data_IF_022308657868
#
_entry.id   IF_022308657868
#
_cell.length_a   1.000
_cell.length_b   1.000
_cell.length_c   1.000
_cell.angle_alpha   90.00
_cell.angle_beta   90.00
_cell.angle_gamma   90.00
#
_symmetry.space_group_name_H-M   'P 1'
#
loop_
_entity.id
_entity.type
_entity.pdbx_description
1 polymer ?
#
# COMPACT_ATOMS: atom_id res chain seq x y z
N UNK A 1 -27.51 -30.95 -11.41
CA UNK A 1 -26.87 -30.20 -9.79
C UNK A 1 -27.39 -28.62 -10.20
N UNK A 2 -27.96 -28.07 -9.24
CA UNK A 2 -28.65 -26.52 -9.54
C UNK A 2 -27.51 -25.79 -9.26
N UNK A 3 -27.12 -24.92 -10.24
CA UNK A 3 -26.46 -23.71 -10.15
C UNK A 3 -26.77 -22.67 -9.02
N UNK A 4 -26.00 -22.94 -7.92
CA UNK A 4 -25.50 -21.75 -7.06
C UNK A 4 -26.10 -20.74 -7.67
N UNK A 5 -27.60 -20.37 -7.34
CA UNK A 5 -27.91 -18.84 -7.55
C UNK A 5 -27.87 -17.87 -6.31
N UNK A 6 -27.40 -16.77 -5.97
CA UNK A 6 -27.33 -15.50 -4.85
C UNK A 6 -28.91 -15.58 -4.86
N UNK A 7 -29.54 -15.56 -3.48
CA UNK A 7 -31.15 -15.47 -3.33
C UNK A 7 -31.26 -14.07 -3.47
N UNK A 8 -32.44 -13.64 -4.12
CA UNK A 8 -32.90 -12.36 -4.29
C UNK A 8 -33.12 -11.21 -2.99
N UNK A 9 -32.76 -12.15 -1.78
CA UNK A 9 -32.69 -10.90 -0.48
C UNK A 9 -31.20 -10.64 -0.64
N UNK A 10 -30.11 -10.91 -1.29
CA UNK A 10 -28.57 -10.64 -0.98
C UNK A 10 -28.61 -9.26 -1.44
N UNK A 11 -27.76 -8.55 -0.32
CA UNK A 11 -27.76 -6.96 -0.45
C UNK A 11 -26.83 -6.55 -1.90
N UNK A 12 -27.19 -6.65 -2.86
CA UNK A 12 -26.79 -6.66 -4.13
C UNK A 12 -27.51 -6.15 -5.24
N UNK A 13 -27.23 -4.98 -6.16
CA UNK A 13 -27.90 -4.93 -7.42
C UNK A 13 -27.88 -6.08 -8.13
N UNK A 14 -29.55 -5.93 -8.75
CA UNK A 14 -29.73 -6.79 -9.78
C UNK A 14 -28.24 -7.45 -10.57
N UNK A 15 -27.86 -6.40 -11.10
CA UNK A 15 -26.55 -6.01 -11.86
C UNK A 15 -25.78 -6.78 -11.69
N UNK A 16 -25.16 -6.47 -10.19
CA UNK A 16 -24.17 -7.08 -9.44
C UNK A 16 -24.36 -8.56 -9.41
N UNK A 17 -25.63 -8.74 -8.61
CA UNK A 17 -26.13 -10.43 -8.84
C UNK A 17 -26.10 -11.11 -10.08
N UNK A 18 -26.27 -10.85 -10.75
CA UNK A 18 -26.29 -11.34 -11.98
C UNK A 18 -24.86 -11.70 -12.32
N UNK A 19 -23.93 -10.50 -12.54
CA UNK A 19 -22.39 -11.00 -12.78
C UNK A 19 -21.87 -11.84 -11.64
N UNK A 20 -22.13 -11.76 -10.45
CA UNK A 20 -21.76 -12.47 -9.37
C UNK A 20 -21.73 -14.02 -9.62
N UNK A 21 -23.55 -14.23 -10.23
CA UNK A 21 -23.96 -15.58 -10.35
C UNK A 21 -23.13 -16.34 -11.84
N UNK A 22 -22.65 -15.37 -12.75
CA UNK A 22 -22.07 -15.70 -13.68
C UNK A 22 -20.55 -16.39 -13.54
N UNK A 23 -19.80 -15.27 -12.91
CA UNK A 23 -18.89 -15.75 -11.71
C UNK A 23 -18.45 -16.88 -11.22
N UNK A 24 -19.27 -17.26 -10.12
CA UNK A 24 -19.89 -18.52 -9.46
C UNK A 24 -19.74 -19.88 -10.72
N UNK A 25 -20.48 -19.67 -11.35
CA UNK A 25 -20.67 -20.59 -12.59
C UNK A 25 -19.56 -21.13 -13.27
N UNK A 26 -18.81 -19.83 -13.89
CA UNK A 26 -17.20 -20.20 -14.38
C UNK A 26 -16.47 -20.98 -13.31
N UNK A 27 -16.11 -20.21 -11.74
CA UNK A 27 -15.58 -20.75 -10.82
C UNK A 27 -15.38 -21.97 -10.40
N UNK A 28 -17.24 -22.36 -10.48
CA UNK A 28 -17.37 -23.67 -10.25
C UNK A 28 -17.43 -24.67 -10.95
N UNK A 29 -16.81 -24.14 -12.74
CA UNK A 29 -16.39 -25.46 -13.22
C UNK A 29 -18.08 -25.83 -13.85
N UNK A 30 -18.70 -25.26 -14.06
CA UNK A 30 -20.13 -25.51 -15.20
C UNK A 30 -20.14 -24.96 -16.49
N UNK A 31 -19.03 -25.75 -17.37
CA UNK A 31 -19.73 -25.28 -18.37
C UNK A 31 -21.68 -25.05 -19.31
N UNK A 32 -21.81 -24.16 -18.75
CA UNK A 32 -23.24 -23.57 -20.34
C UNK A 32 -22.51 -23.20 -21.49
N UNK A 33 -22.26 -23.71 -22.26
CA UNK A 33 -22.05 -23.09 -23.30
C UNK A 33 -22.66 -22.23 -23.92
N UNK A 34 -22.36 -21.25 -24.64
CA UNK A 34 -23.43 -20.36 -25.50
C UNK A 34 -23.57 -18.75 -25.79
N UNK A 35 -22.90 -18.17 -26.70
CA UNK A 35 -22.83 -17.05 -26.97
C UNK A 35 -22.46 -15.54 -26.35
N UNK A 36 -21.76 -14.93 -27.25
CA UNK A 36 -21.63 -13.73 -26.86
C UNK A 36 -22.74 -13.15 -27.37
N UNK A 37 -23.17 -12.17 -25.92
CA UNK A 37 -24.17 -11.12 -26.36
C UNK A 37 -23.49 -9.33 -26.37
N UNK A 38 -23.24 -8.79 -27.15
CA UNK A 38 -22.87 -7.71 -27.11
C UNK A 38 -24.34 -6.65 -27.26
N UNK A 39 -24.26 -5.90 -25.71
CA UNK A 39 -25.59 -5.15 -25.78
C UNK A 39 -25.12 -4.06 -25.27
N UNK A 40 -26.01 -3.36 -26.98
CA UNK A 40 -25.70 -1.76 -27.09
C UNK A 40 -27.21 -0.52 -26.31
N UNK A 41 -26.38 0.35 -25.95
CA UNK A 41 -26.99 1.27 -25.18
C UNK A 41 -27.88 2.01 -25.63
N UNK A 42 -28.41 2.54 -24.81
CA UNK A 42 -29.48 3.67 -24.42
C UNK A 42 -30.62 4.03 -23.92
N UNK A 43 -30.36 5.30 -22.83
CA UNK A 43 -31.84 5.67 -22.06
C UNK A 43 -31.21 6.16 -21.03
N UNK A 44 -31.13 7.32 -20.92
CA UNK A 44 -31.20 8.50 -19.95
C UNK A 44 -31.59 8.62 -18.38
N UNK A 45 -30.92 9.12 -17.73
CA UNK A 45 -30.21 10.52 -17.55
C UNK A 45 -30.14 11.53 -16.33
N UNK A 46 -28.59 11.33 -15.50
CA UNK A 46 -28.84 12.46 -14.69
C UNK A 46 -27.51 12.59 -14.47
N UNK A 47 -27.22 13.69 -15.74
CA UNK A 47 -25.98 14.75 -15.92
C UNK A 47 -25.05 14.95 -13.96
N UNK A 48 -24.41 14.25 -14.41
CA UNK A 48 -23.39 14.44 -13.05
C UNK A 48 -22.07 14.49 -13.67
N UNK A 49 -21.60 16.24 -13.46
CA UNK A 49 -20.13 16.71 -14.30
C UNK A 49 -19.33 15.78 -14.53
N UNK A 50 -19.37 15.50 -15.51
CA UNK A 50 -17.62 14.39 -16.09
C UNK A 50 -16.18 14.56 -15.03
N UNK A 51 -16.24 14.11 -14.46
CA UNK A 51 -14.75 14.00 -13.76
C UNK A 51 -13.94 13.65 -15.00
N UNK A 52 -13.03 14.16 -15.86
CA UNK A 52 -12.02 13.33 -16.56
C UNK A 52 -11.78 11.97 -16.20
N UNK A 53 -12.40 11.44 -17.18
CA UNK A 53 -12.00 9.88 -17.18
C UNK A 53 -10.55 9.73 -17.19
N UNK A 54 -9.99 9.15 -15.60
CA UNK A 54 -8.43 8.22 -16.04
C UNK A 54 -8.63 7.41 -17.18
N UNK A 55 -7.74 7.11 -17.99
CA UNK A 55 -7.82 6.30 -18.81
C UNK A 55 -7.13 4.65 -17.80
N UNK A 56 -8.54 4.23 -17.49
CA UNK A 56 -7.97 3.08 -16.93
C UNK A 56 -6.73 2.04 -17.31
N UNK A 57 -5.72 2.68 -16.79
CA UNK A 57 -4.38 2.05 -17.32
C UNK A 57 -4.42 0.67 -16.35
N UNK A 58 -4.09 -0.63 -17.47
CA UNK A 58 -4.07 -2.06 -17.21
C UNK A 58 -2.69 -2.13 -16.78
N UNK A 59 -2.87 -2.88 -15.19
CA UNK A 59 -1.51 -3.74 -14.89
C UNK A 59 -1.72 -5.27 -14.92
N UNK A 60 -1.46 -5.87 -16.16
CA UNK A 60 -0.90 -6.96 -16.11
C UNK A 60 -0.59 -8.16 -15.25
N UNK A 61 0.89 -6.91 -14.37
CA UNK A 61 1.77 -7.23 -13.15
C UNK A 61 1.40 -7.58 -12.01
N UNK A 62 -0.18 -6.68 -11.82
CA UNK A 62 -0.51 -6.39 -10.41
C UNK A 62 -1.47 -8.05 -9.86
N UNK A 63 -0.72 -8.84 -9.78
CA UNK A 63 -1.02 -10.09 -9.14
C UNK A 63 -0.05 -10.71 -8.12
N UNK A 64 -0.11 -10.93 -6.49
CA UNK A 64 0.40 -11.09 -5.77
C UNK A 64 1.31 -12.28 -5.65
N UNK A 65 0.44 -13.49 -6.59
CA UNK A 65 1.00 -14.61 -6.53
C UNK A 65 2.04 -14.82 -7.81
N UNK A 66 2.02 -13.96 -8.58
CA UNK A 66 3.66 -13.81 -9.69
C UNK A 66 4.95 -13.25 -9.28
N UNK A 67 5.77 -14.34 -9.66
CA UNK A 67 6.81 -13.74 -9.49
C UNK A 67 7.86 -12.72 -9.76
N UNK A 68 8.53 -11.90 -8.63
CA UNK A 68 9.13 -10.76 -8.99
C UNK A 68 9.64 -10.68 -11.16
N UNK A 69 10.40 -11.65 -11.20
CA UNK A 69 10.98 -11.65 -12.19
C UNK A 69 9.24 -11.40 -13.54
N UNK A 70 8.80 -12.71 -13.19
CA UNK A 70 7.50 -12.48 -14.01
C UNK A 70 6.76 -11.14 -14.47
N UNK A 71 6.80 -10.51 -13.49
CA UNK A 71 6.41 -9.34 -12.71
C UNK A 71 6.89 -8.14 -13.91
N UNK A 72 8.03 -8.12 -13.96
CA UNK A 72 8.83 -7.46 -14.80
C UNK A 72 8.78 -7.30 -15.69
N UNK A 73 8.99 -8.61 -16.25
CA UNK A 73 8.99 -9.10 -17.70
C UNK A 73 7.33 -8.17 -18.79
N UNK A 74 6.05 -8.34 -17.62
CA UNK A 74 5.14 -8.09 -18.08
C UNK A 74 5.36 -6.55 -18.51
N UNK A 75 6.12 -5.60 -17.60
CA UNK A 75 6.19 -4.59 -17.39
C UNK A 75 6.95 -4.12 -18.44
N UNK A 76 7.83 -4.85 -19.51
CA UNK A 76 8.81 -4.30 -20.41
C UNK A 76 7.87 -3.44 -21.35
N UNK A 77 8.48 -2.27 -21.79
CA UNK A 77 8.08 -1.41 -22.45
C UNK A 77 6.70 -0.58 -21.35
N UNK A 78 6.95 -0.47 -20.39
CA UNK A 78 6.01 0.26 -19.85
C UNK A 78 7.11 1.18 -19.28
N UNK A 79 6.01 2.82 -18.71
CA UNK A 79 6.77 4.10 -18.35
C UNK A 79 7.72 3.61 -17.13
N UNK A 80 8.92 4.27 -16.67
CA UNK A 80 9.50 4.02 -15.35
C UNK A 80 8.79 4.01 -14.38
N UNK A 81 7.96 5.15 -13.78
CA UNK A 81 6.64 4.12 -12.77
C UNK A 81 6.03 2.99 -12.62
N UNK A 82 5.91 2.76 -13.67
CA UNK A 82 5.22 1.08 -13.55
C UNK A 82 6.13 0.38 -13.65
N UNK A 83 7.53 0.35 -14.77
CA UNK A 83 8.75 -1.05 -13.92
C UNK A 83 8.92 -0.84 -12.23
N UNK A 84 9.01 0.18 -12.04
CA UNK A 84 9.09 0.70 -10.23
C UNK A 84 7.98 -0.22 -9.66
N UNK A 85 6.94 0.11 -10.40
CA UNK A 85 5.90 -0.77 -9.51
C UNK A 85 5.44 -2.28 -10.03
N UNK A 86 6.22 -2.94 -10.68
CA UNK A 86 6.24 -4.50 -11.18
C UNK A 86 7.41 -4.95 -10.05
N UNK A 87 7.94 -4.26 -9.56
CA UNK A 87 8.81 -4.80 -8.59
C UNK A 87 8.36 -4.87 -7.41
N UNK A 88 6.82 -4.23 -6.65
CA UNK A 88 7.39 -3.80 -5.64
C UNK A 88 6.58 -5.54 -5.46
N UNK A 89 5.23 -5.80 -4.26
CA UNK A 89 4.27 -6.72 -3.62
C UNK A 89 3.40 -7.25 -3.95
N UNK A 90 2.49 -5.97 -4.94
CA UNK A 90 1.57 -5.98 -5.79
C UNK A 90 -0.03 -6.67 -4.34
N UNK A 91 0.27 -5.90 -3.37
CA UNK A 91 -0.87 -6.22 -2.17
C UNK A 91 -1.19 -5.11 -1.97
N UNK A 92 -1.27 -3.83 -2.20
CA UNK A 92 -1.64 -2.75 -1.97
C UNK A 92 -2.50 -2.03 -0.31
N UNK A 93 -1.53 -3.13 -0.08
CA UNK A 93 -1.56 -3.13 1.71
C UNK A 93 -1.36 -1.76 2.45
N UNK A 94 -0.90 -0.84 2.04
CA UNK A 94 -0.42 0.64 2.75
C UNK A 94 0.60 0.70 3.36
N UNK A 95 1.33 -0.56 4.25
CA UNK A 95 1.85 -0.23 4.90
C UNK A 95 3.19 1.09 4.93
N UNK A 96 3.78 0.91 4.07
CA UNK A 96 4.74 1.64 3.56
C UNK A 96 4.31 3.37 3.16
N UNK A 97 2.97 3.30 3.50
CA UNK A 97 2.10 4.76 3.51
C UNK A 97 1.63 4.82 1.79
N UNK A 98 2.07 4.07 1.24
CA UNK A 98 1.45 4.36 -0.27
C UNK A 98 0.30 2.70 -0.54
N UNK A 99 -0.41 3.27 -1.87
CA UNK A 99 -0.56 2.12 -2.77
C UNK A 99 0.34 1.77 -3.53
N UNK A 100 0.49 0.83 -4.32
CA UNK A 100 1.54 0.37 -4.97
C UNK A 100 2.73 1.29 -6.22
N UNK A 101 0.72 1.42 -7.18
CA UNK A 101 0.66 2.72 -8.10
C UNK A 101 1.33 4.04 -7.26
N UNK A 102 0.98 4.65 -5.88
CA UNK A 102 1.10 5.42 -5.90
C UNK A 102 2.78 5.92 -4.89
N UNK A 103 3.49 5.12 -4.54
CA UNK A 103 4.28 4.36 -4.48
C UNK A 103 5.59 4.74 -4.92
N UNK A 104 5.32 3.92 -6.38
CA UNK A 104 6.13 3.82 -7.64
C UNK A 104 6.39 5.23 -8.36
N UNK A 105 5.27 6.23 -7.84
CA UNK A 105 5.27 7.37 -8.70
C UNK A 105 5.92 8.02 -8.13
N UNK A 106 5.71 7.91 -6.05
CA UNK A 106 6.66 9.24 -5.36
C UNK A 106 8.45 8.97 -5.82
N UNK A 107 8.09 7.47 -5.80
CA UNK A 107 10.04 7.45 -6.06
C UNK A 107 10.47 7.99 -7.49
N UNK A 108 9.28 7.41 -8.64
CA UNK A 108 9.89 8.12 -9.81
C UNK A 108 10.04 9.63 -10.22
N UNK A 109 9.40 10.32 -9.01
CA UNK A 109 9.42 11.86 -8.66
C UNK A 109 10.45 12.28 -8.11
N UNK A 110 10.72 11.27 -6.99
CA UNK A 110 11.99 11.35 -6.02
C UNK A 110 11.63 12.17 -4.87
N UNK A 111 10.41 12.24 -4.81
CA UNK A 111 9.58 12.36 -3.40
C UNK A 111 10.00 11.51 -2.26
N UNK A 112 9.87 9.98 -2.37
CA UNK A 112 10.58 9.12 -1.55
C UNK A 112 11.58 8.79 -2.35
N UNK A 113 12.40 8.79 -1.23
CA UNK A 113 13.75 7.93 -1.32
C UNK A 113 14.55 6.83 -0.77
N UNK A 114 13.10 6.22 0.30
CA UNK A 114 13.42 5.34 0.99
C UNK A 114 13.02 3.78 0.15
N UNK A 115 13.84 3.51 -0.52
CA UNK A 115 13.27 1.73 -1.58
C UNK A 115 13.26 1.27 -0.30
N UNK A 116 13.37 1.26 0.67
CA UNK A 116 12.63 -0.42 1.85
C UNK A 116 11.58 -0.32 2.27
N UNK A 117 11.02 0.70 2.05
CA UNK A 117 9.59 0.57 2.80
C UNK A 117 8.44 -0.82 2.68
N UNK A 118 8.82 -1.37 1.07
CA UNK A 118 8.00 -2.22 0.90
C UNK A 118 8.04 -3.73 1.82
N UNK A 119 7.27 -3.67 2.54
CA UNK A 119 7.34 -4.42 4.05
C UNK A 119 6.91 -5.75 3.93
N UNK A 120 5.89 -6.54 2.92
CA UNK A 120 5.67 -7.62 1.97
C UNK A 120 6.70 -7.78 0.91
N UNK A 121 7.40 -6.77 0.27
CA UNK A 121 8.27 -7.14 -0.86
C UNK A 121 9.49 -7.68 0.04
N UNK A 122 9.82 -7.08 0.94
CA UNK A 122 11.12 -7.46 1.89
C UNK A 122 12.46 -6.84 1.19
N UNK A 123 13.81 -7.73 0.99
CA UNK A 123 14.85 -7.67 0.82
C UNK A 123 14.76 -7.23 -0.71
N UNK A 124 14.35 -8.70 -1.52
CA UNK A 124 14.05 -8.92 -2.70
C UNK A 124 13.39 -7.53 -3.54
N UNK A 125 12.39 -7.20 -3.33
CA UNK A 125 11.68 -5.85 -4.00
C UNK A 125 12.32 -4.59 -3.76
N UNK A 126 13.44 -4.28 -2.25
CA UNK A 126 14.31 -3.44 -2.03
C UNK A 126 15.61 -3.08 -3.17
N UNK A 127 16.17 -4.12 -3.21
CA UNK A 127 17.46 -4.56 -4.31
C UNK A 127 16.97 -4.42 -5.40
N UNK A 128 15.78 -4.72 -5.91
CA UNK A 128 15.23 -4.41 -7.69
C UNK A 128 14.81 -2.82 -7.80
N UNK A 129 14.37 -2.05 -6.70
CA UNK A 129 14.50 -0.89 -6.78
C UNK A 129 15.32 -0.07 -6.56
N UNK A 130 16.38 -0.72 -6.02
CA UNK A 130 17.64 0.09 -6.06
C UNK A 130 18.32 -0.12 -7.43
N UNK A 131 18.23 -1.20 -7.62
CA UNK A 131 18.54 -1.51 -9.41
C UNK A 131 18.19 -0.91 -10.56
N UNK A 132 17.02 -0.42 -10.40
CA UNK A 132 15.78 0.51 -11.46
C UNK A 132 16.18 1.97 -11.36
N UNK A 133 16.49 2.15 -10.38
CA UNK A 133 16.65 3.46 -9.74
C UNK A 133 17.99 3.64 -10.00
N UNK A 134 19.03 3.35 -9.56
CA UNK A 134 20.46 3.47 -10.49
C UNK A 134 20.62 2.93 -12.01
N UNK A 135 19.80 2.24 -12.80
CA UNK A 135 20.00 2.31 -13.80
C UNK A 135 18.88 3.74 -14.82
N UNK A 136 17.99 3.72 -14.22
CA UNK A 136 17.22 5.35 -15.09
C UNK A 136 18.76 6.65 -14.56
N UNK A 137 18.94 6.45 -13.60
CA UNK A 137 20.16 7.62 -13.12
C UNK A 137 21.50 7.31 -13.92
N UNK A 138 21.51 6.31 -15.12
CA UNK A 138 22.74 6.11 -16.07
C UNK A 138 22.12 6.23 -17.19
N UNK A 139 21.00 6.38 -17.35
CA UNK A 139 20.27 6.47 -18.57
C UNK A 139 20.20 8.05 -19.15
N UNK A 140 19.79 8.50 -17.95
CA UNK A 140 19.89 10.22 -17.85
C UNK A 140 20.86 10.96 -18.37
N UNK A 141 21.90 10.51 -18.33
CA UNK A 141 23.48 11.03 -18.39
C UNK A 141 23.81 11.16 -20.13
N UNK A 142 22.34 10.51 -20.92
CA UNK A 142 23.21 10.11 -22.46
C UNK A 142 21.42 10.33 -22.91
N UNK A 143 21.18 11.22 -23.58
CA UNK A 143 20.34 11.81 -24.76
C UNK A 143 19.17 11.49 -24.58
N UNK A 144 17.88 12.62 -23.94
CA UNK A 144 16.87 12.46 -25.15
C UNK A 144 16.38 14.02 -25.11
N UNK A 145 16.18 14.76 -25.64
CA UNK A 145 15.31 16.09 -25.56
C UNK A 145 13.77 16.35 -25.05
N UNK A 146 14.14 16.65 -23.74
CA UNK A 146 12.39 17.19 -23.41
C UNK A 146 12.25 18.88 -23.58
N UNK A 147 11.38 19.14 -25.09
CA UNK A 147 11.28 20.25 -25.08
C UNK A 147 11.04 21.09 -24.48
N UNK A 148 12.03 22.04 -23.64
CA UNK A 148 11.68 23.33 -22.94
C UNK A 148 11.14 24.27 -23.93
N UNK A 149 9.88 24.71 -23.83
CA UNK A 149 9.44 26.30 -24.57
C UNK A 149 9.32 27.00 -23.21
N UNK A 150 10.61 27.71 -22.91
CA UNK A 150 10.76 28.59 -22.49
C UNK A 150 10.06 29.73 -23.47
N UNK A 151 9.07 30.84 -22.94
CA UNK A 151 8.61 31.74 -23.83
C UNK A 151 8.89 32.76 -22.89
N UNK A 152 9.57 33.94 -23.35
CA UNK A 152 10.53 35.17 -22.65
C UNK A 152 9.43 36.07 -22.12
N UNK A 153 10.10 36.49 -20.68
CA UNK A 153 9.26 37.95 -19.88
C UNK A 153 9.24 38.89 -21.37
N UNK A 154 7.92 39.44 -21.52
CA UNK A 154 7.25 40.75 -22.31
C UNK A 154 6.43 41.23 -21.14
N UNK A 155 6.91 42.78 -20.70
CA UNK A 155 5.76 43.37 -20.19
C UNK A 155 5.29 44.34 -20.97
N UNK A 156 3.63 43.54 -20.25
CA UNK A 156 2.47 44.60 -21.08
C UNK A 156 1.33 44.80 -19.75
N UNK A 157 0.97 45.67 -19.65
CA UNK A 157 0.20 46.76 -18.49
C UNK A 157 -1.03 45.89 -18.51
N UNK A 158 -1.76 45.82 -17.20
CA UNK A 158 -2.99 45.85 -16.69
C UNK A 158 -4.01 46.20 -17.01
N UNK A 159 -5.15 44.96 -17.51
CA UNK A 159 -6.46 45.83 -17.60
C UNK A 159 -7.08 44.27 -16.81
N UNK A 160 -8.10 44.86 -15.80
CA UNK A 160 -8.77 43.84 -14.74
C UNK A 160 -10.00 42.67 -15.00
N UNK A 161 -10.29 42.00 -14.10
CA UNK A 161 -11.26 41.55 -13.86
C UNK A 161 -11.74 39.91 -14.46
N UNK A 162 -11.29 39.37 -12.71
CA UNK A 162 -12.03 37.95 -13.01
C UNK A 162 -11.41 36.46 -12.19
N UNK A 163 -11.54 36.74 -10.85
CA UNK A 163 -11.24 36.38 -9.79
C UNK A 163 -11.45 34.93 -10.13
N UNK A 164 -10.88 33.27 -10.16
CA UNK A 164 -11.07 32.64 -9.86
C UNK A 164 -12.02 31.72 -8.71
N UNK A 165 -12.77 31.86 -8.46
CA UNK A 165 -13.35 31.03 -7.20
C UNK A 165 -12.26 29.84 -6.61
N UNK A 166 -11.73 30.55 -5.53
CA UNK A 166 -10.69 29.09 -4.63
C UNK A 166 -11.43 28.20 -4.81
N UNK A 167 -11.50 27.04 -5.43
CA UNK A 167 -11.75 25.77 -4.48
C UNK A 167 -11.23 25.59 -3.32
N UNK A 168 -11.79 25.74 -2.09
CA UNK A 168 -11.05 25.41 -0.71
C UNK A 168 -10.92 23.79 -1.12
N UNK A 169 -9.70 23.47 -1.45
CA UNK A 169 -9.28 22.19 -1.40
C UNK A 169 -9.16 21.72 -0.01
N UNK A 170 -10.30 21.47 0.68
CA UNK A 170 -10.60 20.71 2.36
C UNK A 170 -9.55 19.78 2.11
N UNK A 171 -8.56 19.68 2.91
CA UNK A 171 -7.36 18.87 3.30
C UNK A 171 -8.21 17.51 4.53
N UNK A 172 -8.18 16.11 3.87
CA UNK A 172 -8.43 15.44 4.94
C UNK A 172 -8.31 15.77 6.37
N UNK A 173 -9.16 15.89 7.24
CA UNK A 173 -8.44 16.37 8.56
C UNK A 173 -7.59 14.85 9.61
N UNK A 174 -7.81 13.72 8.81
CA UNK A 174 -7.04 12.95 9.60
C UNK A 174 -6.41 11.98 8.00
N UNK A 175 -4.95 11.71 8.53
CA UNK A 175 -4.39 11.42 7.19
C UNK A 175 -2.96 10.44 8.00
N UNK A 176 -2.35 9.79 7.34
CA UNK A 176 -1.40 8.79 7.83
C UNK A 176 -0.25 9.72 8.90
N UNK A 177 0.04 10.63 8.80
CA UNK A 177 0.48 11.27 9.70
C UNK A 177 -0.04 12.38 10.76
N UNK A 178 -1.28 11.66 10.25
CA UNK A 178 -2.49 12.74 11.47
C UNK A 178 -3.71 11.56 11.68
N UNK A 179 -3.29 10.38 12.30
CA UNK A 179 -4.52 9.46 12.48
C UNK A 179 -5.91 9.61 13.25
N UNK A 180 -6.86 9.21 13.06
CA UNK A 180 -7.73 9.78 13.31
C UNK A 180 -7.86 8.49 14.15
N UNK A 181 -7.84 8.99 16.46
CA UNK A 181 -8.05 7.60 17.48
C UNK A 181 -9.68 7.57 17.47
N UNK A 182 -10.02 6.05 16.56
CA UNK A 182 -11.16 5.55 16.50
C UNK A 182 -11.28 4.54 17.08
N UNK A 183 -12.38 4.36 17.91
CA UNK A 183 -12.84 3.53 18.93
C UNK A 183 -13.15 2.09 18.11
N UNK A 184 -12.58 0.96 18.88
CA UNK A 184 -12.82 -0.41 19.07
C UNK A 184 -14.10 -0.03 19.19
N UNK A 185 -15.40 -0.65 18.60
CA UNK A 185 -16.69 -1.19 19.09
C UNK A 185 -17.11 -2.52 19.43
N UNK A 186 -16.28 -3.74 18.49
CA UNK A 186 -16.47 -4.98 18.55
C UNK A 186 -14.62 -5.81 18.18
N UNK A 187 -14.71 -6.73 18.91
CA UNK A 187 -13.93 -7.50 18.46
C UNK A 187 -14.22 -8.51 18.95
N UNK A 188 -14.51 -9.50 17.66
CA UNK A 188 -15.01 -10.62 18.18
C UNK A 188 -14.46 -12.28 17.62
N UNK A 189 -14.33 -13.59 17.61
CA UNK A 189 -13.26 -14.66 17.43
C UNK A 189 -14.53 -15.20 15.96
N UNK A 190 -13.22 -15.36 14.79
CA UNK A 190 -14.22 -15.74 13.60
C UNK A 190 -13.99 -17.49 13.48
N UNK A 191 -13.04 -17.77 14.50
CA UNK A 191 -12.64 -19.74 14.90
C UNK A 191 -13.60 -20.24 15.27
N UNK A 192 -13.73 -21.35 15.34
CA UNK A 192 -13.94 -22.30 16.44
C UNK A 192 -12.79 -22.33 17.76
N UNK A 193 -13.24 -23.02 18.93
CA UNK A 193 -12.44 -23.67 19.77
C UNK A 193 -11.62 -24.48 19.28
N UNK A 194 -10.33 -24.49 19.75
CA UNK A 194 -9.06 -25.08 19.75
C UNK A 194 -8.33 -24.79 18.02
N UNK A 195 -8.77 -23.92 17.75
CA UNK A 195 -8.17 -23.16 16.56
C UNK A 195 -6.88 -22.72 17.03
N UNK A 196 -6.14 -23.19 16.47
CA UNK A 196 -4.24 -22.61 16.90
C UNK A 196 -4.01 -21.47 16.07
N UNK A 197 -4.60 -20.72 15.43
CA UNK A 197 -5.12 -19.23 14.88
C UNK A 197 -6.17 -18.79 15.85
N UNK A 198 -5.70 -16.89 16.29
CA UNK A 198 -6.69 -16.04 16.14
C UNK A 198 -6.79 -14.98 15.03
N UNK A 199 -8.63 -15.60 14.52
CA UNK A 199 -9.07 -14.59 13.50
C UNK A 199 -10.70 -13.72 14.13
N UNK A 200 -10.22 -12.23 13.95
CA UNK A 200 -11.35 -11.87 14.52
C UNK A 200 -11.83 -11.04 13.66
N UNK A 201 -13.26 -10.84 13.99
CA UNK A 201 -13.99 -9.92 12.87
C UNK A 201 -14.14 -8.72 14.47
N UNK A 202 -13.86 -7.29 13.60
CA UNK A 202 -13.57 -6.33 14.09
C UNK A 202 -13.96 -4.90 13.79
N UNK A 203 -14.73 -4.34 14.49
CA UNK A 203 -15.52 -2.74 13.91
C UNK A 203 -15.06 -1.56 14.82
N UNK A 204 -14.99 -1.04 13.44
CA UNK A 204 -14.08 0.53 14.22
C UNK A 204 -15.36 1.46 14.03
N UNK A 205 -15.47 2.43 14.93
CA UNK A 205 -16.36 3.29 14.88
C UNK A 205 -15.46 5.02 14.00
N UNK A 206 -16.13 5.38 12.92
CA UNK A 206 -15.29 6.21 12.49
C UNK A 206 -16.36 7.67 12.52
N UNK A 207 -17.16 7.84 13.50
CA UNK A 207 -18.03 8.79 13.43
C UNK A 207 -17.55 9.50 13.71
N UNK A 208 -17.31 11.16 13.34
CA UNK A 208 -17.09 12.02 13.23
C UNK A 208 -15.54 12.81 12.86
N UNK A 209 -15.08 11.86 12.53
CA UNK A 209 -13.68 11.49 12.05
C UNK A 209 -13.61 12.70 10.26
N UNK A 210 -15.00 12.53 9.39
CA UNK A 210 -14.94 12.82 8.21
C UNK A 210 -14.22 12.08 7.05
N UNK A 211 -13.67 11.11 7.80
CA UNK A 211 -13.19 10.01 6.74
C UNK A 211 -14.40 9.27 5.82
N UNK A 212 -13.93 8.88 4.61
CA UNK A 212 -14.89 8.12 3.53
C UNK A 212 -14.03 6.76 3.11
N UNK A 213 -14.61 5.76 2.81
CA UNK A 213 -14.24 4.78 2.00
C UNK A 213 -15.07 4.14 1.21
N UNK A 214 -14.40 2.92 0.47
CA UNK A 214 -15.13 2.29 -0.37
C UNK A 214 -15.05 0.88 0.35
N UNK A 215 -15.35 0.03 -0.18
CA UNK A 215 -15.33 -1.71 -0.38
C UNK A 215 -13.96 -2.19 -1.26
N UNK A 216 -13.08 -2.68 -0.37
CA UNK A 216 -11.15 -3.10 -1.24
C UNK A 216 -10.54 -1.85 -0.70
N UNK A 217 -10.81 -0.86 -0.45
CA UNK A 217 -9.56 0.28 0.55
C UNK A 217 -9.21 -0.06 1.66
N UNK A 218 -7.93 -0.26 1.75
CA UNK A 218 -7.04 -0.22 2.92
C UNK A 218 -7.74 0.20 4.33
N UNK A 219 -7.35 0.09 5.63
CA UNK A 219 -7.17 0.57 6.75
C UNK A 219 -6.02 0.68 7.87
N UNK A 220 -4.84 1.92 7.57
CA UNK A 220 -4.19 1.77 8.26
C UNK A 220 -3.98 1.63 9.76
N UNK A 221 -4.00 0.75 10.55
CA UNK A 221 -3.74 0.84 12.31
C UNK A 221 -2.15 1.06 12.71
N UNK A 222 -2.42 1.93 13.57
CA UNK A 222 -1.07 2.16 14.56
C UNK A 222 -0.85 1.46 16.13
N UNK A 223 -0.47 -0.08 15.90
CA UNK A 223 -0.06 -0.34 17.33
C UNK A 223 0.80 0.39 18.51
N UNK A 224 0.59 -0.15 19.63
CA UNK A 224 1.46 0.08 20.61
C UNK A 224 2.14 -1.13 21.10
N UNK A 225 3.36 -1.30 21.53
CA UNK A 225 4.40 -2.02 21.86
C UNK A 225 3.53 -3.17 22.88
N UNK A 226 3.84 -3.91 23.84
CA UNK A 226 3.23 -5.14 24.55
C UNK A 226 4.22 -4.15 25.62
N UNK A 227 3.42 -3.34 26.83
CA UNK A 227 4.36 -2.77 27.60
C UNK A 227 5.32 -4.04 28.39
N UNK A 228 4.86 -5.19 28.92
CA UNK A 228 5.73 -6.18 29.21
C UNK A 228 7.04 -6.82 28.61
N UNK A 229 6.97 -6.42 26.99
CA UNK A 229 8.21 -6.31 26.27
C UNK A 229 9.29 -5.22 26.29
N UNK A 230 8.35 -4.12 26.43
CA UNK A 230 9.59 -2.69 25.98
C UNK A 230 9.74 -2.81 27.82
N UNK A 231 9.64 -3.40 28.90
CA UNK A 231 10.13 -3.42 30.12
C UNK A 231 11.26 -4.42 29.97
N UNK A 232 10.79 -5.76 29.30
CA UNK A 232 11.86 -6.66 29.17
C UNK A 232 13.46 -5.79 28.53
N UNK A 233 13.06 -5.43 27.50
CA UNK A 233 14.07 -4.59 26.17
C UNK A 233 14.65 -3.39 27.09
N UNK A 234 14.19 -2.74 27.78
CA UNK A 234 14.43 -1.61 28.95
C UNK A 234 15.72 -2.20 29.61
N UNK A 235 15.28 -3.48 30.74
CA UNK A 235 16.36 -4.07 31.16
C UNK A 235 17.15 -4.63 30.84
N UNK A 236 16.92 -5.28 29.75
CA UNK A 236 18.39 -6.00 28.81
C UNK A 236 19.21 -5.05 28.78
N UNK A 237 18.51 -3.65 28.17
CA UNK A 237 19.08 -2.63 27.33
C UNK A 237 20.38 -1.94 28.87
N UNK A 238 19.98 -2.04 30.26
CA UNK A 238 20.73 -1.59 31.20
C UNK A 238 20.75 -0.13 31.04
N UNK A 239 19.74 0.41 30.36
CA UNK A 239 19.71 1.84 30.50
C UNK A 239 18.93 2.96 31.33
N UNK A 240 20.47 3.02 32.35
CA UNK A 240 20.01 3.86 33.92
C UNK A 240 20.67 5.62 32.94
N UNK A 241 20.01 5.68 31.99
CA UNK A 241 20.47 7.14 31.06
C UNK A 241 19.40 8.12 30.67
N UNK A 242 19.83 9.55 30.73
CA UNK A 242 19.56 10.55 30.41
C UNK A 242 18.12 10.56 30.00
N UNK A 243 17.49 9.82 28.75
CA UNK A 243 16.50 10.09 28.01
C UNK A 243 15.45 8.60 28.53
N UNK A 244 14.37 9.46 28.68
CA UNK A 244 13.21 8.26 29.06
C UNK A 244 13.16 7.62 27.76
N UNK A 245 13.09 6.21 27.23
CA UNK A 245 13.31 5.38 26.56
C UNK A 245 12.00 4.89 26.58
N UNK A 246 11.42 4.55 27.18
CA UNK A 246 10.20 3.90 27.43
C UNK A 246 8.47 4.41 26.70
N UNK A 247 8.30 5.74 26.63
CA UNK A 247 7.61 6.36 25.47
C UNK A 247 8.39 5.97 24.02
N UNK A 248 8.84 5.83 23.92
CA UNK A 248 9.97 5.79 22.48
C UNK A 248 9.16 4.84 22.11
N UNK A 249 9.74 3.24 22.88
CA UNK A 249 9.97 1.87 22.35
C UNK A 249 8.22 1.54 22.75
N UNK A 250 7.58 2.47 23.35
CA UNK A 250 5.85 1.96 23.29
C UNK A 250 5.29 2.57 21.69
N UNK A 251 6.04 3.46 20.78
CA UNK A 251 5.09 4.08 20.43
C UNK A 251 5.76 4.24 18.57
N UNK A 252 7.61 4.74 18.77
CA UNK A 252 8.22 5.32 17.88
C UNK A 252 9.14 3.96 17.15
N UNK A 253 9.36 2.74 17.88
CA UNK A 253 10.22 1.98 17.82
C UNK A 253 9.70 0.05 17.32
N UNK A 254 9.85 -0.63 16.26
CA UNK A 254 9.53 -1.49 16.36
C UNK A 254 10.49 -2.97 17.12
N UNK A 255 10.27 -3.56 17.89
CA UNK A 255 10.07 -4.30 19.00
C UNK A 255 10.31 -5.88 18.26
N UNK A 256 9.73 -5.76 16.98
CA UNK A 256 10.03 -7.49 16.10
C UNK A 256 10.84 -7.60 15.64
N UNK A 257 11.13 -8.42 14.88
CA UNK A 257 12.50 -8.91 14.14
C UNK A 257 13.22 -8.11 14.29
N UNK A 258 14.87 -8.24 14.58
CA UNK A 258 15.66 -7.36 14.47
C UNK A 258 16.35 -7.49 12.83
N UNK A 259 16.92 -6.20 12.88
CA UNK A 259 17.54 -5.82 11.50
C UNK A 259 18.89 -6.60 10.99
N UNK A 260 19.80 -7.02 10.21
CA UNK A 260 20.88 -7.45 10.08
C UNK A 260 21.91 -6.34 10.64
N UNK A 261 21.60 -5.01 10.41
CA UNK A 261 22.55 -3.64 11.22
C UNK A 261 22.48 -3.22 12.43
N UNK A 262 21.11 -3.93 13.00
CA UNK A 262 21.09 -4.07 14.30
C UNK A 262 22.29 -5.11 14.88
N UNK A 263 21.88 -6.45 14.46
CA UNK A 263 22.82 -7.54 15.28
C UNK A 263 24.37 -7.55 14.51
N UNK A 264 24.63 -6.46 13.58
CA UNK A 264 26.16 -5.89 13.87
C UNK A 264 26.90 -5.44 14.93
N UNK A 265 25.66 -4.22 14.95
CA UNK A 265 26.04 -3.65 15.75
C UNK A 265 26.45 -4.13 17.50
N UNK A 266 25.46 -5.15 17.40
CA UNK A 266 25.00 -5.99 18.94
C UNK A 266 26.84 -6.74 18.98
N UNK A 267 26.86 -7.25 17.47
CA UNK A 267 28.23 -8.36 17.90
C UNK A 267 29.43 -7.12 18.22
N UNK A 268 29.58 -5.95 17.71
CA UNK A 268 30.34 -5.42 17.67
C UNK A 268 30.57 -4.84 19.71
N UNK A 269 29.52 -4.62 19.93
CA UNK A 269 29.11 -4.97 22.01
C UNK A 269 29.28 -5.96 22.36
N UNK A 270 29.07 -7.05 22.07
CA UNK A 270 29.26 -8.26 22.62
C UNK A 270 30.02 -8.24 23.34
N UNK A 271 29.55 -8.82 24.65
CA UNK A 271 30.79 -8.91 25.87
C UNK A 271 31.85 -10.39 26.01
N UNK A 272 31.04 -11.04 24.97
CA UNK A 272 32.12 -12.74 24.95
C UNK A 272 32.10 -13.02 22.92
N UNK A 273 33.21 -13.36 22.94
CA UNK A 273 33.20 -13.97 21.36
C UNK A 273 32.12 -15.23 21.67
N UNK A 274 31.68 -15.44 22.26
CA UNK A 274 30.59 -16.72 22.17
C UNK A 274 29.39 -16.02 21.81
N UNK A 275 28.62 -14.64 23.04
CA UNK A 275 27.54 -14.36 22.39
C UNK A 275 28.05 -13.76 20.52
N UNK A 276 29.25 -13.00 20.62
CA UNK A 276 29.39 -12.37 19.27
C UNK A 276 28.78 -13.82 17.75
N UNK A 277 29.31 -15.03 18.31
CA UNK A 277 29.29 -15.72 17.38
C UNK A 277 27.75 -16.52 17.34
N UNK A 278 26.89 -15.97 18.48
CA UNK A 278 25.35 -16.55 18.74
C UNK A 278 24.56 -15.60 18.22
N UNK A 279 24.84 -14.47 18.14
CA UNK A 279 24.53 -13.09 17.27
C UNK A 279 24.79 -12.93 15.95
N UNK A 280 26.00 -13.18 14.57
CA UNK A 280 26.46 -14.16 13.88
C UNK A 280 25.44 -15.11 13.14
N UNK A 281 25.29 -15.94 13.89
CA UNK A 281 24.38 -17.16 13.26
C UNK A 281 22.68 -16.40 13.46
N UNK A 282 22.27 -15.97 14.38
CA UNK A 282 20.91 -15.39 14.20
C UNK A 282 20.85 -14.42 13.01
N UNK A 283 21.71 -13.70 12.26
CA UNK A 283 21.86 -12.87 11.19
C UNK A 283 21.63 -13.87 10.28
N UNK A 284 22.71 -15.00 9.73
CA UNK A 284 23.07 -15.75 9.17
C UNK A 284 21.91 -16.93 8.60
N UNK A 285 20.88 -16.88 9.59
CA UNK A 285 19.43 -18.26 9.71
C UNK A 285 19.50 -19.39 9.63
#
# INVERSE_FOLDING_TARGET
MTVPVLPESAPFSPAQRAWLNGFFAGLLGLDAGGSHAQGNGNGNGATLAAVPAEVEEDFPWHDPALPLAERLKLAEGRPYPRKLMAAMAQLDCGACGYLCKTYSEAIARGEEKDLNRCTPGGKETSRKLKELVAAQGAVTTNGSAMTSVVAGNGSIAATAGGAPLSSVVVRPTFSRSNPFPARLVESRPLNREGSKKDTRHVVIDLAGSGLTYKPGDALGVYPDNCPDLVDEVLRALNAGGRLDLRPLLLRNYSLGRPVDDLIERLVECAASPEEADLLTRIRDG
#
